data_IF_320754288999
#
_entry.id   IF_320754288999
#
_cell.length_a   1.000
_cell.length_b   1.000
_cell.length_c   1.000
_cell.angle_alpha   90.00
_cell.angle_beta   90.00
_cell.angle_gamma   90.00
#
_symmetry.space_group_name_H-M   'P 1'
#
loop_
_entity.id
_entity.type
_entity.pdbx_description
1 polymer ?
#
# COMPACT_ATOMS: atom_id res chain seq x y z
N UNK A 1 11.40 -31.72 -12.31
CA UNK A 1 10.30 -31.22 -12.17
C UNK A 1 9.33 -31.02 -10.96
N UNK A 2 9.68 -32.24 -10.17
CA UNK A 2 9.15 -32.10 -8.46
C UNK A 2 9.46 -31.13 -7.51
N UNK A 3 11.03 -30.73 -7.59
CA UNK A 3 11.68 -29.31 -7.14
C UNK A 3 10.91 -28.17 -7.37
N UNK A 4 10.57 -27.71 -8.78
CA UNK A 4 10.00 -26.63 -8.61
C UNK A 4 8.32 -27.16 -8.53
N UNK A 5 7.39 -27.97 -8.37
CA UNK A 5 6.43 -28.26 -7.67
C UNK A 5 6.12 -28.11 -5.89
N UNK A 6 7.28 -28.50 -5.99
CA UNK A 6 7.45 -28.61 -4.10
C UNK A 6 7.60 -26.69 -3.63
N UNK A 7 8.45 -26.14 -4.28
CA UNK A 7 8.53 -24.75 -4.35
C UNK A 7 7.46 -24.23 -4.33
N UNK A 8 6.61 -23.80 -5.63
CA UNK A 8 5.05 -23.21 -5.96
C UNK A 8 4.42 -23.45 -4.67
N UNK A 9 3.87 -25.02 -4.01
CA UNK A 9 3.36 -25.51 -2.71
C UNK A 9 3.61 -24.92 -1.51
N UNK A 10 4.56 -24.44 -1.40
CA UNK A 10 5.28 -23.34 0.11
C UNK A 10 4.62 -21.92 -0.47
N UNK A 11 4.62 -21.33 -1.30
CA UNK A 11 4.32 -19.98 -1.83
C UNK A 11 3.03 -19.86 -1.87
N UNK A 12 2.32 -20.80 -1.95
CA UNK A 12 0.13 -20.90 -1.69
C UNK A 12 0.11 -20.90 -0.10
N UNK A 13 0.94 -21.29 0.53
CA UNK A 13 0.23 -21.25 1.86
C UNK A 13 -0.43 -19.69 2.70
N UNK A 14 0.20 -18.60 1.82
CA UNK A 14 -0.47 -17.45 2.30
C UNK A 14 -1.78 -16.82 1.95
N UNK A 15 -2.99 -17.78 1.59
CA UNK A 15 -4.12 -17.62 1.17
C UNK A 15 -4.90 -18.53 1.68
N UNK A 16 -5.66 -18.03 3.04
CA UNK A 16 -6.46 -18.50 4.28
C UNK A 16 -8.01 -17.31 4.20
N UNK A 17 -8.77 -18.80 4.02
CA UNK A 17 -10.54 -17.90 4.49
C UNK A 17 -10.67 -17.87 5.82
N UNK A 18 -10.60 -16.20 5.78
CA UNK A 18 -10.50 -16.26 7.61
C UNK A 18 -12.15 -15.82 7.74
N UNK A 19 -13.05 -16.07 8.71
CA UNK A 19 -14.18 -15.38 9.49
C UNK A 19 -13.91 -13.82 9.31
N UNK A 20 -15.25 -13.47 9.21
CA UNK A 20 -15.41 -12.14 9.33
C UNK A 20 -14.83 -11.47 9.90
N UNK A 21 -15.40 -11.86 11.60
CA UNK A 21 -14.81 -11.46 13.00
C UNK A 21 -13.34 -12.17 13.02
N UNK A 22 -12.94 -12.56 12.34
CA UNK A 22 -11.17 -12.60 12.64
C UNK A 22 -10.59 -11.46 12.10
N UNK A 23 -11.15 -10.59 10.84
CA UNK A 23 -10.83 -9.31 10.44
C UNK A 23 -10.87 -7.91 11.46
N UNK A 24 -11.75 -8.18 12.56
CA UNK A 24 -11.66 -6.53 13.24
C UNK A 24 -10.97 -6.15 13.79
N UNK A 25 -9.55 -7.10 14.08
CA UNK A 25 -8.45 -6.14 14.78
C UNK A 25 -7.51 -5.65 13.84
N UNK A 26 -7.94 -5.89 11.91
CA UNK A 26 -6.90 -5.32 10.95
C UNK A 26 -7.36 -4.03 10.74
N UNK A 27 -7.80 -3.54 11.22
CA UNK A 27 -9.01 -2.00 10.30
C UNK A 27 -9.19 -1.34 12.16
N UNK A 28 -8.02 -0.62 12.86
CA UNK A 28 -8.21 0.12 13.46
C UNK A 28 -8.30 1.28 13.41
N UNK A 29 -9.25 2.28 14.30
CA UNK A 29 -9.48 3.62 13.98
C UNK A 29 -8.38 4.42 13.92
N UNK A 30 -7.19 4.37 13.82
CA UNK A 30 -5.87 5.03 13.66
C UNK A 30 -5.22 4.42 12.77
N UNK A 31 -5.53 3.69 12.16
CA UNK A 31 -5.48 2.83 10.70
C UNK A 31 -6.45 3.72 8.74
N UNK A 32 -7.06 4.88 9.88
CA UNK A 32 -8.06 5.65 9.35
C UNK A 32 -7.10 6.19 8.19
N UNK A 33 -6.96 6.21 6.64
CA UNK A 33 -6.19 6.98 6.06
C UNK A 33 -6.97 8.41 5.95
N UNK A 34 -6.22 8.97 6.40
CA UNK A 34 -6.06 10.56 6.48
C UNK A 34 -6.85 10.91 7.48
N UNK A 35 -6.85 10.53 8.63
CA UNK A 35 -7.24 10.78 10.15
C UNK A 35 -6.46 12.01 10.36
N UNK A 36 -5.46 12.03 10.51
CA UNK A 36 -4.58 13.19 10.82
C UNK A 36 -4.03 13.95 9.09
N UNK A 37 -4.32 15.49 9.54
CA UNK A 37 -3.65 16.23 7.95
C UNK A 37 -2.32 16.16 8.18
N UNK A 38 -1.67 16.62 9.32
CA UNK A 38 -0.19 16.19 9.51
C UNK A 38 0.95 15.47 8.91
N UNK A 39 0.13 14.47 9.34
CA UNK A 39 0.65 12.85 8.28
C UNK A 39 0.23 12.63 7.23
N UNK A 40 -0.97 13.40 6.62
CA UNK A 40 -1.56 13.26 5.44
C UNK A 40 -0.30 14.09 4.39
N UNK A 41 0.43 15.30 5.04
CA UNK A 41 1.27 16.23 3.94
C UNK A 41 2.28 15.00 4.22
N UNK A 42 2.86 14.57 5.21
CA UNK A 42 4.21 13.94 4.94
C UNK A 42 4.10 12.94 4.13
N UNK A 43 2.30 12.08 3.93
CA UNK A 43 2.68 10.65 3.08
C UNK A 43 2.60 11.08 1.63
N UNK A 44 2.12 12.38 1.30
CA UNK A 44 1.72 12.97 0.12
C UNK A 44 3.16 13.97 -0.32
N UNK A 45 4.07 14.30 0.27
CA UNK A 45 5.34 14.57 0.19
C UNK A 45 6.13 13.51 -0.10
N UNK A 46 6.61 12.66 0.67
CA UNK A 46 7.15 11.30 0.64
C UNK A 46 6.53 10.33 -0.31
N UNK A 47 5.30 10.50 -1.45
CA UNK A 47 4.90 10.03 -2.32
C UNK A 47 5.26 11.11 -3.39
N UNK A 48 5.43 12.50 -3.60
CA UNK A 48 5.56 13.17 -4.83
C UNK A 48 7.09 12.98 -4.85
N UNK A 49 7.56 12.94 -3.64
CA UNK A 49 9.26 12.64 -4.16
C UNK A 49 9.85 11.06 -4.88
N UNK A 50 9.17 10.23 -4.01
CA UNK A 50 9.61 8.99 -4.83
C UNK A 50 8.76 8.56 -6.55
N UNK A 51 7.55 9.06 -6.69
CA UNK A 51 7.40 9.38 -8.02
C UNK A 51 6.95 9.58 -8.87
N UNK A 52 7.65 11.24 -8.70
CA UNK A 52 8.05 12.17 -9.74
C UNK A 52 7.02 12.57 -10.50
N UNK A 53 6.48 11.63 -11.21
CA UNK A 53 5.40 12.18 -12.78
C UNK A 53 4.33 11.51 -12.85
N UNK A 54 4.40 10.69 -11.53
CA UNK A 54 2.47 9.92 -11.54
C UNK A 54 1.70 11.05 -10.55
N UNK A 55 2.10 12.04 -9.95
CA UNK A 55 1.27 12.57 -9.64
C UNK A 55 0.49 12.06 -7.59
N UNK A 56 1.37 12.54 -7.00
CA UNK A 56 0.67 12.47 -5.52
C UNK A 56 -0.16 13.69 -5.16
N UNK A 57 -1.19 13.38 -4.97
CA UNK A 57 -2.74 14.20 -4.36
C UNK A 57 -2.00 15.44 -4.66
N UNK A 58 -2.88 16.67 -4.80
CA UNK A 58 -3.18 18.45 -4.49
C UNK A 58 -1.86 19.14 -4.59
N UNK A 59 -1.32 19.29 -5.97
CA UNK A 59 -0.95 20.49 -6.22
C UNK A 59 0.72 20.43 -6.21
N UNK A 60 1.17 20.74 -7.70
CA UNK A 60 2.47 20.95 -7.86
C UNK A 60 3.65 20.70 -7.35
N UNK A 61 4.45 19.53 -7.52
CA UNK A 61 5.93 19.72 -7.31
C UNK A 61 6.47 19.03 -8.82
N UNK A 62 7.02 19.75 -9.12
CA UNK A 62 7.45 20.16 -10.92
C UNK A 62 8.71 19.10 -10.89
N UNK A 63 7.79 18.29 -11.26
CA UNK A 63 8.02 16.72 -12.59
C UNK A 63 8.47 17.81 -14.03
N UNK A 64 8.92 16.93 -14.86
CA UNK A 64 9.30 17.01 -16.29
C UNK A 64 8.30 17.59 -17.08
N UNK A 65 7.37 17.32 -16.33
CA UNK A 65 5.61 17.68 -17.27
C UNK A 65 5.69 16.71 -18.57
N UNK A 66 6.64 15.58 -18.71
CA UNK A 66 6.64 14.73 -19.89
C UNK A 66 5.16 13.12 -19.59
N UNK A 67 3.96 13.87 -19.86
CA UNK A 67 3.11 12.99 -20.56
C UNK A 67 3.23 12.95 -21.83
#
# INVERSE_FOLDING_TARGET
MVRWLLLAAIGLSGCARVAPYERETLARRDMEPGRDGDLRGGEEHAHAYREGSSGGGGVTSGGCGCN
#
